data_IF_554349352656
#
_entry.id   IF_554349352656
#
_cell.length_a   1.000
_cell.length_b   1.000
_cell.length_c   1.000
_cell.angle_alpha   90.00
_cell.angle_beta   90.00
_cell.angle_gamma   90.00
#
_symmetry.space_group_name_H-M   'P 1'
#
loop_
_entity.id
_entity.type
_entity.pdbx_description
1 polymer ?
#
# COMPACT_ATOMS: atom_id res chain seq x y z
N UNK A 1 -1.34 10.56 31.64
CA UNK A 1 -2.80 9.55 32.55
C UNK A 1 -4.13 9.38 31.26
N UNK A 2 -4.20 10.77 30.81
CA UNK A 2 -5.71 11.23 29.80
C UNK A 2 -5.33 9.72 29.11
N UNK A 3 -4.79 9.70 28.36
CA UNK A 3 -4.64 8.30 27.29
C UNK A 3 -4.65 7.60 27.29
N UNK A 4 -4.31 6.71 28.51
CA UNK A 4 -4.68 4.95 28.83
C UNK A 4 -6.50 5.54 29.23
N UNK A 5 -7.11 6.32 29.63
CA UNK A 5 -8.69 6.46 30.30
C UNK A 5 -8.81 6.33 28.76
N UNK A 6 -9.15 7.41 27.72
CA UNK A 6 -9.37 7.27 26.07
C UNK A 6 -9.11 5.67 25.61
N UNK A 7 -7.71 5.38 25.74
CA UNK A 7 -8.05 3.79 25.62
C UNK A 7 -8.62 2.97 25.83
N UNK A 8 -8.67 2.76 27.28
CA UNK A 8 -9.71 2.02 28.25
C UNK A 8 -11.37 2.61 27.45
N UNK A 9 -11.69 3.79 27.07
CA UNK A 9 -13.08 3.58 26.91
C UNK A 9 -13.25 3.46 25.49
N UNK A 10 -12.38 3.81 24.75
CA UNK A 10 -12.77 3.30 22.62
C UNK A 10 -12.73 1.94 23.00
N UNK A 11 -11.75 0.84 23.66
CA UNK A 11 -11.55 -0.31 23.72
C UNK A 11 -13.05 -0.95 23.97
N UNK A 12 -13.87 -0.32 25.47
CA UNK A 12 -14.90 -0.70 25.82
C UNK A 12 -15.89 -0.41 24.68
N UNK A 13 -16.08 0.21 23.98
CA UNK A 13 -16.90 0.95 23.08
C UNK A 13 -17.22 0.56 21.99
N UNK A 14 -15.86 -0.34 21.70
CA UNK A 14 -15.72 -0.90 20.57
C UNK A 14 -16.47 -2.46 20.23
N UNK A 15 -16.65 -2.60 21.45
CA UNK A 15 -17.02 -4.36 21.51
C UNK A 15 -18.64 -4.26 21.20
N UNK A 16 -19.46 -2.95 21.08
CA UNK A 16 -20.59 -2.94 20.99
C UNK A 16 -20.86 -1.67 19.85
N UNK A 17 -19.80 -0.98 18.89
CA UNK A 17 -20.06 -0.02 18.49
C UNK A 17 -20.26 -0.18 16.49
N UNK A 18 -20.85 0.58 16.39
CA UNK A 18 -21.79 0.24 14.94
C UNK A 18 -20.38 0.85 14.35
N UNK A 19 -19.46 0.43 12.84
CA UNK A 19 -18.68 1.36 12.38
C UNK A 19 -18.89 3.00 12.16
N UNK A 20 -20.21 3.24 11.87
CA UNK A 20 -20.75 4.19 11.66
C UNK A 20 -20.89 5.08 12.68
N UNK A 21 -20.36 5.30 14.39
CA UNK A 21 -20.18 5.25 15.34
C UNK A 21 -19.03 5.76 15.84
N UNK A 22 -17.94 5.30 14.87
CA UNK A 22 -16.29 5.75 15.45
C UNK A 22 -16.08 7.67 15.44
N UNK A 23 -16.79 8.03 14.88
CA UNK A 23 -16.56 9.49 14.59
C UNK A 23 -17.47 10.35 16.22
N UNK A 24 -18.39 9.35 16.26
CA UNK A 24 -18.80 9.89 17.97
C UNK A 24 -18.23 9.36 18.88
N UNK A 25 -17.41 8.17 18.93
CA UNK A 25 -16.31 7.51 19.87
C UNK A 25 -15.14 8.58 19.97
N UNK A 26 -14.38 8.94 18.41
CA UNK A 26 -13.25 9.98 18.75
C UNK A 26 -13.53 11.24 19.49
N UNK A 27 -14.57 11.66 19.09
CA UNK A 27 -15.25 12.78 19.90
C UNK A 27 -15.52 12.83 21.58
N UNK A 28 -16.40 11.64 21.70
CA UNK A 28 -16.31 11.42 23.36
C UNK A 28 -14.60 10.73 23.97
N UNK A 29 -13.97 10.35 23.24
CA UNK A 29 -12.21 10.36 23.56
C UNK A 29 -11.85 11.63 24.16
N UNK A 30 -12.20 12.60 22.87
CA UNK A 30 -11.14 14.12 23.44
C UNK A 30 -11.15 14.54 24.52
N UNK A 31 -11.91 14.69 25.55
CA UNK A 31 -12.03 15.56 26.42
C UNK A 31 -11.23 14.92 27.16
N UNK A 32 -11.00 13.01 27.50
CA UNK A 32 -9.63 12.77 28.34
C UNK A 32 -8.00 13.19 27.91
N UNK A 33 -8.02 13.57 26.90
CA UNK A 33 -6.76 14.06 26.58
C UNK A 33 -6.88 15.85 26.67
N UNK A 34 -7.95 16.68 27.35
CA UNK A 34 -7.29 17.77 27.11
C UNK A 34 -8.00 18.42 26.10
N UNK A 35 -8.46 17.62 25.03
CA UNK A 35 -8.82 18.27 23.73
C UNK A 35 -10.52 18.40 23.84
N UNK A 36 -10.60 19.86 22.69
CA UNK A 36 -12.38 19.95 22.36
C UNK A 36 -13.05 19.47 21.74
N UNK A 37 -12.67 18.99 20.87
CA UNK A 37 -12.67 18.09 19.75
C UNK A 37 -11.42 16.74 18.91
N UNK A 38 -11.89 15.78 18.61
CA UNK A 38 -10.96 15.17 17.79
C UNK A 38 -12.06 14.78 16.06
N UNK A 39 -11.30 15.17 15.40
CA UNK A 39 -12.46 14.59 14.22
C UNK A 39 -11.15 13.80 13.04
N UNK A 40 -11.90 13.06 12.72
CA UNK A 40 -11.06 11.78 11.67
C UNK A 40 -11.22 12.61 10.46
N UNK A 41 -9.90 12.32 9.16
CA UNK A 41 -10.32 12.09 8.09
C UNK A 41 -9.47 11.48 7.34
N UNK A 42 -10.24 11.12 6.08
CA UNK A 42 -9.92 9.58 5.27
C UNK A 42 -9.32 10.24 4.22
N UNK A 43 -8.46 9.39 4.02
CA UNK A 43 -7.89 9.84 2.36
C UNK A 43 -8.32 8.96 1.38
N UNK A 44 -9.04 9.88 0.15
CA UNK A 44 -9.51 9.42 -0.95
C UNK A 44 -8.60 8.52 -1.03
N UNK A 45 -9.38 7.57 -2.37
CA UNK A 45 -8.67 6.48 -2.79
C UNK A 45 -7.69 6.47 -3.50
N UNK A 46 -6.84 8.28 -4.57
CA UNK A 46 -6.32 8.42 -4.73
C UNK A 46 -5.09 9.35 -4.06
N UNK A 47 -5.56 9.25 -2.45
CA UNK A 47 -4.49 10.13 -1.89
C UNK A 47 -4.40 11.73 -2.55
N UNK A 48 -4.92 12.77 -2.73
CA UNK A 48 -5.44 13.75 -3.02
C UNK A 48 -6.18 14.99 -2.17
N UNK A 49 -7.24 13.95 -1.34
CA UNK A 49 -7.81 15.07 -0.48
C UNK A 49 -8.13 13.77 0.75
N UNK A 50 -8.06 14.59 2.02
CA UNK A 50 -8.68 14.64 2.84
C UNK A 50 -10.30 14.63 4.06
N UNK A 51 -10.78 13.68 4.01
CA UNK A 51 -12.21 13.56 3.54
C UNK A 51 -12.53 13.80 5.12
N UNK A 52 -13.26 14.71 5.80
CA UNK A 52 -13.79 14.28 6.88
C UNK A 52 -15.04 13.08 6.80
N UNK A 53 -14.71 12.30 8.26
CA UNK A 53 -15.22 11.32 8.66
C UNK A 53 -16.26 12.10 10.02
N UNK A 54 -17.52 12.56 9.42
CA UNK A 54 -18.04 13.33 11.00
C UNK A 54 -19.43 12.62 10.96
N UNK A 55 -19.58 12.43 12.14
CA UNK A 55 -21.17 12.03 12.71
C UNK A 55 -21.66 12.60 13.80
N UNK A 56 -22.75 12.91 14.04
CA UNK A 56 -23.61 13.35 15.27
C UNK A 56 -23.07 14.76 15.14
N UNK A 57 -23.15 15.47 16.32
CA UNK A 57 -22.45 16.44 17.36
C UNK A 57 -21.56 17.16 16.44
N UNK A 58 -20.84 16.62 15.77
CA UNK A 58 -19.21 16.94 15.70
C UNK A 58 -19.39 18.09 14.93
N UNK A 59 -18.51 19.34 15.01
CA UNK A 59 -18.32 20.50 14.50
C UNK A 59 -18.18 20.40 12.80
N UNK A 60 -18.82 20.95 11.80
CA UNK A 60 -18.77 20.88 10.36
C UNK A 60 -17.44 21.13 9.91
N UNK A 61 -16.68 20.24 8.80
CA UNK A 61 -15.32 19.92 8.71
C UNK A 61 -15.61 19.71 6.84
N UNK A 62 -14.71 20.49 6.49
CA UNK A 62 -14.97 20.70 4.74
C UNK A 62 -13.66 19.95 4.48
N UNK A 63 -14.22 18.76 3.18
CA UNK A 63 -12.59 18.42 2.81
C UNK A 63 -11.41 19.25 2.41
N UNK A 64 -10.66 18.61 2.14
CA UNK A 64 -8.90 19.68 1.46
C UNK A 64 -8.42 18.40 1.44
N UNK A 65 -7.14 19.28 0.42
CA UNK A 65 -6.09 19.01 -0.63
C UNK A 65 -4.81 18.53 0.88
N UNK A 66 -4.47 17.22 0.05
CA UNK A 66 -3.00 16.47 1.37
C UNK A 66 -2.50 17.51 0.70
N UNK A 67 -1.82 17.93 -0.63
CA UNK A 67 -0.50 19.06 -0.39
C UNK A 67 -1.06 20.26 -0.30
N UNK A 68 -0.23 21.21 -0.06
CA UNK A 68 -0.18 22.43 0.69
C UNK A 68 -0.63 22.91 2.18
N UNK A 69 -1.09 21.49 2.34
CA UNK A 69 -1.44 21.59 4.18
C UNK A 69 -0.78 21.32 4.99
N UNK A 70 -1.51 21.80 6.85
CA UNK A 70 -0.98 20.85 7.58
C UNK A 70 -0.97 19.75 7.93
N UNK A 71 -2.38 19.31 7.66
CA UNK A 71 -2.95 17.90 8.32
C UNK A 71 -2.19 17.09 6.52
N UNK A 72 -2.06 17.60 5.79
CA UNK A 72 -1.17 16.44 4.81
C UNK A 72 0.29 16.20 4.56
N UNK A 73 0.67 17.33 5.42
CA UNK A 73 2.19 17.39 6.13
C UNK A 73 2.35 16.25 6.92
N UNK A 74 1.22 16.16 8.00
CA UNK A 74 1.34 15.08 9.28
C UNK A 74 1.01 13.64 8.23
N UNK A 75 0.19 13.69 7.64
CA UNK A 75 0.08 12.66 6.62
C UNK A 75 1.18 11.52 6.13
N UNK A 76 2.11 13.07 5.29
CA UNK A 76 2.72 12.74 3.97
C UNK A 76 3.96 12.42 4.81
N UNK A 77 4.46 12.66 5.99
CA UNK A 77 6.06 12.48 6.71
C UNK A 77 5.06 11.69 7.58
N UNK A 78 4.62 11.18 8.04
CA UNK A 78 4.13 10.39 9.31
C UNK A 78 4.41 10.77 10.67
N UNK A 79 4.73 12.23 11.08
CA UNK A 79 5.12 13.09 12.32
C UNK A 79 3.72 14.33 12.89
N UNK A 80 3.33 13.71 13.97
CA UNK A 80 2.29 14.98 14.54
C UNK A 80 3.32 16.28 13.74
N UNK A 81 1.59 17.21 13.84
CA UNK A 81 1.93 18.64 13.54
C UNK A 81 1.01 19.40 13.55
N UNK A 82 1.67 20.37 14.76
CA UNK A 82 0.76 21.39 15.05
C UNK A 82 0.52 23.01 14.39
N UNK A 83 -0.54 22.91 14.61
CA UNK A 83 -0.52 24.62 13.97
C UNK A 83 -0.05 26.38 15.11
N UNK A 84 0.16 27.21 14.84
CA UNK A 84 0.04 27.96 15.60
C UNK A 84 -1.12 28.39 16.03
N UNK A 85 -1.00 29.34 17.69
CA UNK A 85 -2.42 29.38 18.43
C UNK A 85 -2.92 30.34 17.29
N UNK A 86 -4.42 29.83 17.48
CA UNK A 86 -5.62 30.64 17.07
C UNK A 86 -6.27 31.30 17.75
N UNK A 87 -7.88 31.36 16.93
CA UNK A 87 -8.73 32.80 18.21
C UNK A 87 -9.74 31.12 18.89
N UNK A 88 -9.67 30.15 17.87
CA UNK A 88 -10.92 29.14 18.05
C UNK A 88 -9.57 27.86 18.58
N UNK A 89 -8.19 28.18 18.67
CA UNK A 89 -7.76 27.15 20.02
C UNK A 89 -6.17 26.48 18.66
N UNK A 90 -5.36 25.43 19.20
CA UNK A 90 -4.46 25.08 18.63
C UNK A 90 -4.99 23.57 17.94
N UNK A 91 -4.37 23.48 16.45
CA UNK A 91 -4.66 21.71 16.28
C UNK A 91 -3.59 21.26 16.08
N UNK A 92 -3.59 20.35 16.45
CA UNK A 92 -2.55 19.24 16.42
C UNK A 92 -2.97 17.93 15.41
N UNK A 93 -2.36 17.94 14.07
CA UNK A 93 -2.50 16.70 13.43
C UNK A 93 -1.83 16.05 13.40
N UNK A 94 -2.38 14.34 13.45
CA UNK A 94 -1.88 12.97 13.74
C UNK A 94 -2.05 11.99 12.63
N UNK A 95 -1.38 11.35 12.22
CA UNK A 95 -1.66 10.10 11.09
C UNK A 95 -2.23 9.14 11.71
N UNK A 96 -3.31 9.01 11.04
CA UNK A 96 -3.73 7.72 11.32
C UNK A 96 -3.16 6.51 10.57
N UNK A 97 -2.85 5.59 10.96
CA UNK A 97 -1.58 4.50 10.30
C UNK A 97 -2.38 3.44 10.77
N UNK A 98 -2.27 2.46 9.68
CA UNK A 98 -2.86 1.05 10.57
C UNK A 98 -1.27 0.07 9.99
N UNK A 99 -0.26 -0.45 10.90
CA UNK A 99 0.85 -0.46 10.50
C UNK A 99 1.28 0.78 9.78
N UNK A 100 1.58 0.40 8.52
CA UNK A 100 2.47 1.36 7.80
C UNK A 100 1.64 1.73 6.77
N UNK A 101 0.30 1.38 6.77
CA UNK A 101 -0.80 1.76 5.54
C UNK A 101 -1.69 3.35 6.42
N UNK A 102 -1.49 4.30 5.38
CA UNK A 102 -1.86 5.69 5.97
C UNK A 102 -3.58 5.43 5.34
N UNK A 103 -4.19 5.59 6.43
CA UNK A 103 -5.52 6.13 5.95
C UNK A 103 -5.88 7.30 6.18
N UNK A 104 -5.26 8.23 6.61
CA UNK A 104 -5.44 9.86 6.81
C UNK A 104 -4.91 10.01 7.83
N UNK A 105 -5.87 11.43 8.41
CA UNK A 105 -5.04 12.17 9.65
C UNK A 105 -6.33 12.22 10.66
N UNK A 106 -5.73 12.45 12.11
CA UNK A 106 -6.73 12.56 13.52
C UNK A 106 -6.34 14.61 13.31
N UNK A 107 -7.98 15.63 12.90
CA UNK A 107 -7.41 16.71 13.84
C UNK A 107 -8.00 16.43 15.57
N UNK A 108 -6.97 17.26 16.14
CA UNK A 108 -7.27 16.89 17.92
C UNK A 108 -7.36 18.69 17.84
N UNK A 109 -8.21 19.03 18.57
CA UNK A 109 -8.71 20.87 18.87
C UNK A 109 -8.51 20.82 20.29
N UNK A 110 -7.36 21.68 20.83
CA UNK A 110 -6.95 21.81 22.05
C UNK A 110 -7.11 23.88 22.11
N UNK A 111 -7.42 23.70 23.60
CA UNK A 111 -7.53 25.14 24.33
C UNK A 111 -6.19 25.84 24.18
N UNK A 112 -5.43 25.32 24.09
CA UNK A 112 -3.86 25.67 24.90
C UNK A 112 -2.30 24.94 23.99
N UNK A 113 -1.38 25.51 24.48
CA UNK A 113 -0.34 25.02 23.67
C UNK A 113 -0.22 23.64 24.13
N UNK A 114 0.49 22.98 22.93
CA UNK A 114 0.53 21.39 22.98
C UNK A 114 1.94 20.97 23.72
N UNK A 115 1.56 20.19 24.83
CA UNK A 115 3.35 19.62 25.30
C UNK A 115 3.38 18.15 25.06
N UNK A 116 4.34 18.05 24.88
CA UNK A 116 5.21 16.36 24.54
C UNK A 116 4.21 14.64 24.74
N UNK A 117 3.84 15.24 26.01
CA UNK A 117 3.26 14.18 26.35
C UNK A 117 1.55 14.43 26.18
N UNK A 118 1.07 15.23 25.96
CA UNK A 118 0.17 15.15 25.38
C UNK A 118 -0.47 14.88 23.61
N UNK A 119 0.95 15.03 22.79
CA UNK A 119 1.11 14.44 21.38
C UNK A 119 1.04 13.11 21.63
N UNK A 120 1.95 12.38 22.67
CA UNK A 120 2.36 10.95 22.82
C UNK A 120 0.63 10.52 23.03
N UNK A 121 -0.18 10.98 24.57
CA UNK A 121 -1.73 10.80 24.67
C UNK A 121 -2.74 10.66 23.14
N UNK A 122 -2.79 11.73 22.28
CA UNK A 122 -3.19 11.74 21.39
C UNK A 122 -2.92 10.73 20.07
N UNK A 123 -1.53 10.73 20.15
CA UNK A 123 -0.63 9.27 19.23
C UNK A 123 -1.16 8.23 19.30
N UNK A 124 -1.45 8.11 20.70
CA UNK A 124 -1.69 6.56 21.14
C UNK A 124 -3.31 6.11 20.66
N UNK A 125 -3.79 7.43 21.59
CA UNK A 125 -5.31 7.85 20.50
C UNK A 125 -5.73 7.22 19.34
N UNK A 126 -4.92 7.96 18.03
CA UNK A 126 -5.03 8.12 16.82
C UNK A 126 -4.60 6.73 16.05
N UNK A 127 -3.42 6.10 16.84
CA UNK A 127 -3.01 4.52 17.07
C UNK A 127 -4.25 3.48 16.50
N UNK A 128 -5.19 3.84 17.97
CA UNK A 128 -6.45 2.49 17.99
C UNK A 128 -7.41 3.25 17.50
N UNK A 129 -7.70 4.14 17.06
CA UNK A 129 -8.74 4.41 16.06
C UNK A 129 -8.09 4.28 14.44
N UNK A 130 -7.04 4.37 14.36
CA UNK A 130 -6.87 3.58 12.89
C UNK A 130 -6.95 1.85 13.06
N UNK A 131 -6.55 1.40 13.51
CA UNK A 131 -7.28 -0.09 13.86
C UNK A 131 -8.64 -0.47 14.33
N UNK A 132 -8.94 0.70 14.71
CA UNK A 132 -10.77 0.33 14.63
C UNK A 132 -11.45 0.40 13.56
N UNK A 133 -10.75 1.63 12.73
CA UNK A 133 -11.31 1.92 11.36
C UNK A 133 -11.23 0.81 10.09
N UNK A 134 -9.86 -0.17 10.13
CA UNK A 134 -9.68 -0.92 9.69
C UNK A 134 -10.47 -2.34 9.89
N UNK A 135 -10.90 -2.80 10.60
CA UNK A 135 -11.19 -3.67 11.66
C UNK A 135 -12.27 -3.70 11.77
N UNK A 136 -13.62 -2.34 11.65
CA UNK A 136 -14.66 -1.93 11.39
C UNK A 136 -15.14 -1.45 9.37
N UNK A 137 -14.21 -1.61 8.89
CA UNK A 137 -14.52 -1.41 7.67
C UNK A 137 -14.64 -2.32 6.86
N UNK A 138 -14.50 -3.96 7.26
CA UNK A 138 -15.41 -5.03 7.43
C UNK A 138 -16.60 -5.46 7.42
N UNK A 139 -17.29 -4.36 8.54
CA UNK A 139 -18.76 -4.62 8.51
C UNK A 139 -19.84 -2.98 8.33
N UNK A 140 -18.94 -2.86 7.02
CA UNK A 140 -19.76 -0.94 6.81
C UNK A 140 -18.82 -0.66 5.55
N UNK A 141 -19.67 -0.20 4.72
CA UNK A 141 -19.28 0.73 3.44
C UNK A 141 -19.18 2.24 3.65
N UNK A 142 -18.71 2.33 5.12
CA UNK A 142 -19.20 4.23 5.33
C UNK A 142 -17.85 4.87 5.32
N UNK A 143 -16.95 3.99 5.19
CA UNK A 143 -15.28 4.50 5.13
C UNK A 143 -15.17 4.27 3.54
N UNK A 144 -15.51 2.81 3.27
CA UNK A 144 -15.06 2.94 1.61
C UNK A 144 -16.36 4.27 0.47
N UNK A 145 -17.36 4.00 0.87
CA UNK A 145 -17.88 4.85 0.39
C UNK A 145 -17.47 6.31 0.62
N UNK A 146 -16.97 6.83 1.82
CA UNK A 146 -16.33 8.51 1.96
C UNK A 146 -15.40 8.36 0.70
N UNK A 147 -14.05 7.19 0.61
CA UNK A 147 -12.91 7.43 -0.05
C UNK A 147 -13.23 7.87 -1.85
N UNK A 148 -14.02 7.50 -1.89
CA UNK A 148 -15.08 7.14 -3.52
C UNK A 148 -14.99 8.64 -3.74
N UNK A 149 -14.68 9.56 -4.56
CA UNK A 149 -14.58 10.52 -5.23
C UNK A 149 -15.41 10.23 -6.83
N UNK A 150 -15.60 9.61 -7.47
CA UNK A 150 -16.28 9.17 -8.52
C UNK A 150 -16.84 7.60 -8.51
N UNK A 151 -17.44 7.31 -9.32
CA UNK A 151 -18.30 5.83 -9.94
C UNK A 151 -17.31 4.56 -9.66
N UNK A 152 -17.82 3.90 -9.29
CA UNK A 152 -16.05 2.91 -9.29
C UNK A 152 -16.96 1.94 -10.78
N UNK A 153 -16.37 1.04 -11.46
CA UNK A 153 -16.72 0.29 -12.36
C UNK A 153 -16.38 -1.14 -12.01
N UNK A 154 -17.28 -2.04 -12.36
CA UNK A 154 -17.26 -3.57 -11.91
C UNK A 154 -15.74 -4.23 -11.86
N UNK A 155 -14.82 -3.52 -12.70
CA UNK A 155 -13.74 -4.39 -13.17
C UNK A 155 -13.14 -4.24 -12.16
N UNK A 156 -13.08 -2.58 -11.58
CA UNK A 156 -11.66 -2.09 -10.24
C UNK A 156 -12.71 -2.73 -8.85
N UNK A 157 -13.99 -2.84 -8.69
CA UNK A 157 -14.29 -3.78 -7.76
C UNK A 157 -14.00 -4.94 -7.27
N UNK A 158 -14.05 -5.44 -8.27
CA UNK A 158 -13.56 -6.89 -8.29
C UNK A 158 -11.91 -7.30 -8.27
N UNK A 159 -11.48 -6.41 -8.57
CA UNK A 159 -10.01 -6.42 -8.56
C UNK A 159 -9.30 -5.75 -7.09
N UNK A 160 -9.97 -4.67 -6.78
CA UNK A 160 -9.24 -3.99 -5.57
C UNK A 160 -9.71 -4.49 -3.97
N UNK A 161 -11.09 -5.60 -4.37
CA UNK A 161 -11.25 -6.22 -3.35
C UNK A 161 -10.55 -7.64 -3.05
N UNK A 162 -9.48 -7.62 -4.41
CA UNK A 162 -8.47 -8.74 -3.80
C UNK A 162 -7.04 -8.09 -3.87
N UNK A 163 -7.00 -6.69 -4.05
CA UNK A 163 -5.23 -6.40 -3.34
C UNK A 163 -5.28 -6.39 -1.92
N UNK A 164 -3.62 -6.60 -1.60
CA UNK A 164 -3.14 -6.50 -0.68
C UNK A 164 -3.25 -5.00 0.15
N UNK A 165 -3.13 -4.35 1.31
CA UNK A 165 -3.12 -3.27 1.97
C UNK A 165 -1.86 -2.83 1.16
N UNK A 166 -2.00 -1.46 0.50
CA UNK A 166 -1.21 -0.45 0.16
C UNK A 166 0.61 -0.40 0.14
N UNK A 167 0.74 -0.32 1.74
CA UNK A 167 2.01 -0.73 2.12
C UNK A 167 1.78 -1.58 3.53
N UNK A 168 3.87 -2.13 3.90
CA UNK A 168 3.34 -2.73 5.01
C UNK A 168 5.08 -2.45 5.24
N UNK A 169 5.61 -2.23 6.63
CA UNK A 169 6.71 -2.55 7.18
C UNK A 169 7.05 -3.17 7.89
N UNK A 170 8.22 -3.72 8.30
CA UNK A 170 8.91 -4.00 9.46
C UNK A 170 10.35 -3.68 9.90
N UNK A 171 11.11 -3.94 10.78
CA UNK A 171 11.96 -2.89 11.16
C UNK A 171 13.48 -3.57 9.85
N UNK A 172 13.03 -4.51 9.11
CA UNK A 172 13.74 -4.77 8.04
C UNK A 172 13.51 -4.63 6.46
N UNK A 173 12.37 -4.53 6.37
CA UNK A 173 11.47 -3.92 4.86
C UNK A 173 10.42 -3.13 4.96
N UNK A 174 10.23 -2.26 3.85
CA UNK A 174 8.79 -1.61 3.63
C UNK A 174 8.63 -1.76 1.95
N UNK A 175 7.36 -2.22 1.98
CA UNK A 175 6.68 -2.54 0.21
C UNK A 175 5.94 -1.42 0.22
N UNK A 176 5.88 -0.69 -0.57
CA UNK A 176 4.25 0.30 -1.22
C UNK A 176 4.40 0.17 -2.43
N UNK A 177 3.01 -0.06 -2.77
CA UNK A 177 1.98 -0.53 -4.17
C UNK A 177 1.22 0.36 -4.40
N UNK A 178 0.79 0.54 -5.99
CA UNK A 178 0.11 1.44 -6.07
C UNK A 178 -0.55 1.15 -7.63
N UNK A 179 -1.58 1.46 -7.58
CA UNK A 179 -2.07 0.52 -9.32
C UNK A 179 -3.16 1.97 -8.98
N UNK A 180 -3.29 2.41 -10.67
CA UNK A 180 -4.13 3.55 -11.21
C UNK A 180 -4.28 3.23 -12.41
N UNK A 181 -5.72 3.54 -13.59
CA UNK A 181 -6.58 4.41 -12.24
C UNK A 181 -7.42 3.37 -11.45
N UNK A 182 -7.69 3.91 -10.36
CA UNK A 182 -8.72 3.46 -9.01
C UNK A 182 -9.64 3.26 -9.30
N UNK A 183 -10.66 3.96 -10.50
CA UNK A 183 -12.19 3.29 -10.23
C UNK A 183 -12.26 2.73 -12.13
N UNK A 184 -11.09 2.30 -12.71
CA UNK A 184 -11.66 1.57 -13.72
C UNK A 184 -9.97 0.52 -14.46
N UNK A 185 -10.15 -0.36 -13.69
CA UNK A 185 -8.87 -1.32 -13.99
C UNK A 185 -9.07 -1.96 -15.03
N UNK A 186 -7.98 -2.22 -15.95
CA UNK A 186 -7.90 -2.90 -17.20
C UNK A 186 -7.40 -4.36 -17.21
N UNK A 187 -6.81 -4.75 -15.89
CA UNK A 187 -6.37 -5.83 -15.58
C UNK A 187 -4.73 -6.28 -15.14
N UNK A 188 -4.41 -4.90 -14.53
CA UNK A 188 -3.01 -4.93 -13.54
C UNK A 188 -3.09 -5.30 -11.84
N UNK A 189 -2.53 -5.85 -12.02
CA UNK A 189 -2.55 -6.41 -10.04
C UNK A 189 -1.28 -6.35 -9.56
N UNK A 190 -1.22 -6.29 -8.27
CA UNK A 190 0.21 -6.92 -7.56
C UNK A 190 -0.59 -7.67 -6.21
N UNK A 191 0.36 -8.37 -5.45
CA UNK A 191 0.31 -8.99 -4.45
C UNK A 191 1.89 -8.95 -3.67
N UNK A 192 1.13 -8.57 -2.40
CA UNK A 192 2.96 -9.27 -1.39
C UNK A 192 2.32 -9.65 -0.29
N UNK A 193 3.17 -10.80 0.57
CA UNK A 193 3.41 -11.49 1.99
C UNK A 193 4.39 -11.23 2.32
N UNK A 194 4.67 -11.27 4.17
CA UNK A 194 6.29 -11.18 4.62
C UNK A 194 5.55 -12.42 5.58
N UNK A 195 6.07 -13.75 5.18
CA UNK A 195 6.09 -14.95 5.83
C UNK A 195 7.10 -15.33 6.56
N UNK A 196 7.41 -14.87 8.10
CA UNK A 196 8.68 -14.87 8.60
C UNK A 196 9.54 -14.57 7.77
N UNK A 197 10.95 -14.75 7.35
CA UNK A 197 12.29 -14.29 6.78
C UNK A 197 11.84 -13.92 5.39
N UNK A 198 10.64 -14.39 4.45
CA UNK A 198 10.95 -14.08 2.99
C UNK A 198 9.20 -13.12 2.77
N UNK A 199 9.89 -12.14 2.19
CA UNK A 199 9.01 -11.61 1.46
C UNK A 199 8.57 -11.82 0.01
N UNK A 200 7.22 -12.36 -0.27
CA UNK A 200 7.16 -12.40 -1.33
C UNK A 200 6.78 -11.64 -2.47
N UNK A 201 6.61 -11.07 -3.36
CA UNK A 201 5.88 -9.83 -4.18
C UNK A 201 5.79 -10.38 -5.86
N UNK A 202 4.56 -9.90 -6.02
CA UNK A 202 3.90 -10.53 -7.71
C UNK A 202 3.43 -8.96 -8.12
N UNK A 203 4.10 -9.07 -9.24
CA UNK A 203 3.34 -7.89 -10.36
C UNK A 203 2.58 -8.66 -11.33
N UNK A 204 1.48 -8.34 -12.01
CA UNK A 204 0.85 -9.13 -13.36
C UNK A 204 -0.09 -7.84 -13.78
N UNK A 205 -0.21 -8.10 -15.21
CA UNK A 205 -0.60 -7.62 -16.34
C UNK A 205 -1.21 -8.25 -17.35
N UNK A 206 -2.53 -8.07 -17.36
CA UNK A 206 -3.18 -9.32 -18.10
C UNK A 206 -3.48 -8.59 -19.20
N UNK A 207 -3.36 -9.06 -20.20
CA UNK A 207 -4.05 -8.08 -21.72
C UNK A 207 -5.44 -7.96 -21.80
N UNK A 208 -5.39 -7.00 -22.22
CA UNK A 208 -7.29 -6.56 -22.39
C UNK A 208 -8.14 -5.27 -21.60
N UNK A 209 -7.81 -4.44 -22.00
CA UNK A 209 -7.73 -2.70 -21.54
C UNK A 209 -9.28 -2.57 -21.65
N UNK A 210 -9.78 -1.76 -21.17
CA UNK A 210 -11.13 -1.28 -21.48
C UNK A 210 -12.43 -1.96 -20.91
N UNK A 211 -13.62 -1.08 -21.35
CA UNK A 211 -15.05 -1.50 -21.03
C UNK A 211 -15.16 -2.80 -21.31
N UNK A 212 -15.12 -3.13 -22.71
CA UNK A 212 -15.84 -4.51 -22.94
C UNK A 212 -14.42 -5.63 -22.85
N UNK A 213 -13.04 -5.47 -22.44
CA UNK A 213 -11.86 -6.22 -22.41
C UNK A 213 -11.05 -7.11 -21.19
N UNK A 214 -11.76 -5.20 -20.39
CA UNK A 214 -11.21 -5.77 -18.85
C UNK A 214 -11.88 -6.00 -17.58
N UNK A 215 -13.11 -6.50 -18.07
CA UNK A 215 -13.30 -8.03 -17.35
C UNK A 215 -12.82 -9.04 -17.44
N UNK A 216 -12.25 -9.83 -18.65
CA UNK A 216 -11.62 -10.48 -18.96
C UNK A 216 -10.51 -10.89 -18.72
N UNK A 217 -9.67 -9.46 -18.37
CA UNK A 217 -8.19 -9.26 -17.74
C UNK A 217 -8.21 -9.47 -16.37
N UNK A 218 -9.44 -8.59 -16.11
CA UNK A 218 -9.66 -8.73 -14.67
C UNK A 218 -9.64 -10.04 -13.59
N UNK A 219 -10.65 -10.90 -14.46
CA UNK A 219 -10.96 -12.23 -14.13
C UNK A 219 -9.91 -13.32 -14.59
N UNK A 220 -8.65 -13.19 -14.85
CA UNK A 220 -7.56 -13.34 -15.43
C UNK A 220 -6.57 -12.79 -14.57
N UNK A 221 -6.48 -11.81 -14.28
CA UNK A 221 -5.34 -11.47 -12.92
C UNK A 221 -5.74 -11.94 -11.57
N UNK A 222 -6.87 -11.79 -11.38
CA UNK A 222 -7.77 -12.80 -10.53
C UNK A 222 -7.67 -14.30 -9.78
N UNK A 223 -7.74 -14.72 -11.21
CA UNK A 223 -7.36 -16.10 -10.92
C UNK A 223 -5.77 -16.42 -11.14
N UNK A 224 -4.56 -15.67 -11.16
CA UNK A 224 -3.26 -15.53 -11.57
C UNK A 224 -3.07 -15.19 -9.80
N UNK A 225 -3.59 -14.07 -8.82
CA UNK A 225 -3.34 -13.72 -7.94
C UNK A 225 -4.05 -15.14 -6.59
N UNK A 226 -5.18 -15.44 -7.31
CA UNK A 226 -5.64 -16.92 -6.00
C UNK A 226 -4.57 -18.21 -6.61
N UNK A 227 -4.03 -18.38 -7.50
CA UNK A 227 -2.76 -19.23 -8.41
C UNK A 227 -1.93 -19.31 -7.37
N UNK A 228 -1.38 -18.08 -7.57
CA UNK A 228 -0.11 -17.35 -6.71
C UNK A 228 0.08 -17.62 -5.19
N UNK A 229 -1.32 -17.34 -4.84
CA UNK A 229 -1.47 -17.01 -3.08
C UNK A 229 -1.96 -18.76 -2.52
N UNK A 230 -1.89 -19.67 -3.40
CA UNK A 230 -2.46 -21.20 -3.47
C UNK A 230 -1.05 -21.78 -3.35
N UNK A 231 0.02 -21.69 -4.33
CA UNK A 231 0.87 -22.02 -4.63
C UNK A 231 2.06 -21.28 -3.33
N UNK A 232 1.90 -20.53 -2.98
CA UNK A 232 2.54 -19.35 -1.79
C UNK A 232 2.65 -20.91 -0.48
N UNK A 233 1.24 -20.60 -0.19
CA UNK A 233 0.91 -20.67 1.08
C UNK A 233 1.12 -22.68 0.88
N UNK A 234 1.22 -23.40 -0.21
CA UNK A 234 1.19 -24.55 0.01
C UNK A 234 2.91 -25.13 -0.02
N UNK A 235 3.88 -23.99 -0.13
CA UNK A 235 5.18 -23.67 0.43
C UNK A 235 6.17 -24.29 -0.99
N UNK A 236 5.45 -23.97 -1.91
CA UNK A 236 6.09 -24.08 -3.21
C UNK A 236 7.30 -23.31 -3.95
N UNK A 237 8.26 -23.84 -4.18
CA UNK A 237 9.38 -22.41 -4.56
C UNK A 237 8.88 -21.70 -5.70
N UNK A 238 9.94 -20.90 -6.35
CA UNK A 238 9.47 -19.30 -7.26
C UNK A 238 9.48 -20.23 -8.52
N UNK A 239 10.28 -21.08 -8.82
CA UNK A 239 9.79 -21.54 -10.22
C UNK A 239 8.52 -22.76 -10.15
N UNK A 240 8.18 -23.47 -9.20
CA UNK A 240 6.92 -24.13 -8.97
C UNK A 240 5.51 -23.23 -9.13
N UNK A 241 5.94 -21.65 -8.50
CA UNK A 241 4.59 -20.99 -8.21
C UNK A 241 4.07 -20.47 -9.31
N UNK A 242 5.24 -20.53 -10.55
CA UNK A 242 5.00 -19.49 -11.87
C UNK A 242 4.71 -20.98 -12.62
N UNK A 243 4.79 -21.81 -12.08
CA UNK A 243 4.39 -23.32 -13.33
C UNK A 243 2.39 -23.26 -12.78
N UNK A 244 2.41 -23.32 -11.60
CA UNK A 244 1.09 -23.34 -11.11
C UNK A 244 -0.36 -22.42 -11.39
N UNK A 245 0.71 -20.91 -11.28
CA UNK A 245 -0.13 -19.92 -12.08
C UNK A 245 -0.10 -20.31 -13.74
N UNK A 246 0.76 -20.59 -14.65
CA UNK A 246 0.88 -20.89 -16.00
C UNK A 246 -0.50 -22.13 -16.27
N UNK A 247 -0.43 -22.98 -15.34
CA UNK A 247 -0.89 -24.33 -15.11
C UNK A 247 -3.06 -23.71 -15.11
N UNK A 248 -2.73 -23.08 -14.44
CA UNK A 248 -4.77 -22.62 -13.49
C UNK A 248 -4.66 -21.79 -15.08
N UNK A 249 -3.96 -20.48 -15.26
CA UNK A 249 -4.26 -19.65 -16.31
C UNK A 249 -4.78 -20.49 -17.84
N UNK A 250 -3.84 -21.22 -18.08
CA UNK A 250 -4.35 -22.44 -19.21
C UNK A 250 -4.97 -23.05 -19.46
N UNK A 251 -5.82 -23.76 -17.80
CA UNK A 251 -7.01 -24.59 -17.85
C UNK A 251 -8.29 -23.80 -17.93
N UNK A 252 -7.76 -22.29 -17.23
CA UNK A 252 -9.29 -21.38 -17.65
C UNK A 252 -9.48 -20.43 -18.65
N UNK A 253 -8.50 -20.47 -19.78
CA UNK A 253 -8.21 -19.35 -21.13
C UNK A 253 -7.07 -19.86 -21.84
N UNK A 254 -7.02 -20.43 -22.62
CA UNK A 254 -5.88 -20.71 -23.19
C UNK A 254 -5.34 -19.58 -24.29
N UNK A 255 -6.35 -18.34 -24.20
CA UNK A 255 -6.08 -17.53 -25.64
C UNK A 255 -5.74 -16.22 -23.82
N UNK A 256 -5.48 -16.33 -22.72
CA UNK A 256 -5.09 -15.29 -21.80
C UNK A 256 -3.99 -15.15 -21.30
N UNK A 257 -3.27 -14.02 -21.74
CA UNK A 257 -1.92 -13.85 -21.06
C UNK A 257 -1.75 -12.64 -20.47
N UNK A 258 -0.77 -13.37 -19.42
CA UNK A 258 -0.69 -12.33 -18.00
C UNK A 258 0.87 -12.02 -18.50
N UNK A 259 1.64 -11.30 -18.69
CA UNK A 259 2.85 -10.49 -18.24
C UNK A 259 2.66 -10.44 -16.64
N UNK A 260 4.07 -10.97 -15.92
CA UNK A 260 4.16 -11.24 -14.44
C UNK A 260 5.71 -11.02 -14.54
N UNK A 261 5.99 -10.64 -13.08
CA UNK A 261 7.13 -10.24 -12.37
C UNK A 261 6.69 -11.34 -10.43
N UNK A 262 7.45 -12.62 -10.73
CA UNK A 262 7.59 -12.76 -9.65
C UNK A 262 8.69 -12.29 -8.67
N UNK A 263 8.87 -12.07 -7.38
CA UNK A 263 10.10 -12.39 -6.73
C UNK A 263 10.28 -12.56 -5.29
N UNK A 264 10.99 -13.48 -4.41
CA UNK A 264 11.24 -13.38 -3.35
C UNK A 264 12.37 -12.82 -2.59
N UNK A 265 12.37 -12.07 -1.78
CA UNK A 265 13.47 -11.30 -0.81
C UNK A 265 13.54 -11.69 0.49
N UNK A 266 14.93 -13.24 1.03
CA UNK A 266 15.43 -12.93 2.08
C UNK A 266 15.58 -12.18 3.01
N UNK A 267 14.61 -11.84 3.81
CA UNK A 267 14.89 -10.68 4.42
C UNK A 267 16.30 -10.60 6.01
N UNK A 268 17.31 -11.38 6.02
CA UNK A 268 18.23 -11.94 6.54
C UNK A 268 19.28 -11.67 5.77
N UNK A 269 19.17 -12.29 4.48
CA UNK A 269 20.90 -11.99 3.79
C UNK A 269 20.79 -11.13 2.53
N UNK A 270 19.38 -10.38 2.41
CA UNK A 270 19.32 -9.86 0.94
C UNK A 270 19.06 -10.26 -0.40
N UNK A 271 19.32 -12.08 -0.02
CA UNK A 271 18.95 -12.39 -1.56
C UNK A 271 17.42 -12.55 -2.19
N UNK A 272 17.85 -11.69 -3.08
CA UNK A 272 16.68 -11.56 -4.26
C UNK A 272 16.25 -12.41 -5.30
N UNK A 273 14.99 -13.43 -5.33
CA UNK A 273 14.92 -14.24 -6.28
C UNK A 273 14.46 -13.94 -6.98
N UNK A 274 14.16 -13.88 -8.46
CA UNK A 274 13.14 -13.37 -9.62
C UNK A 274 12.80 -13.78 -10.56
N UNK A 275 11.21 -14.12 -11.17
CA UNK A 275 11.30 -14.65 -12.73
C UNK A 275 10.18 -13.21 -12.85
N UNK A 276 10.63 -13.26 -14.57
CA UNK A 276 10.35 -12.28 -15.44
C UNK A 276 9.39 -12.97 -16.42
N UNK A 277 8.00 -13.12 -16.38
CA UNK A 277 7.38 -13.44 -17.43
C UNK A 277 6.64 -12.87 -18.38
N UNK A 278 8.25 -12.61 -19.59
CA UNK A 278 7.31 -11.50 -20.58
C UNK A 278 7.39 -9.99 -20.07
N UNK A 279 7.20 -9.88 -18.77
CA UNK A 279 7.22 -8.30 -18.03
C UNK A 279 8.31 -7.45 -17.87
N UNK A 280 7.90 -5.89 -17.79
CA UNK A 280 9.16 -4.97 -18.19
C UNK A 280 10.53 -5.50 -16.81
N UNK A 281 11.33 -4.76 -17.06
CA UNK A 281 12.94 -5.18 -16.20
C UNK A 281 12.40 -4.29 -14.72
N UNK A 282 12.61 -5.15 -13.83
CA UNK A 282 12.59 -4.31 -12.50
C UNK A 282 14.36 -3.77 -12.18
N UNK A 283 14.13 -2.74 -11.58
CA UNK A 283 15.33 -1.63 -11.48
C UNK A 283 15.88 -1.92 -9.91
N UNK A 284 16.86 -2.22 -9.40
CA UNK A 284 17.57 -2.07 -8.08
C UNK A 284 17.95 -0.24 -8.24
N UNK A 285 17.71 0.38 -7.15
CA UNK A 285 18.19 1.60 -6.79
C UNK A 285 19.08 1.43 -5.55
N UNK A 286 20.43 1.76 -5.90
CA UNK A 286 21.27 2.17 -4.61
C UNK A 286 21.66 3.27 -4.44
N UNK A 287 22.02 3.83 -3.37
CA UNK A 287 22.26 5.78 -2.71
C UNK A 287 21.90 6.47 -4.15
N UNK A 288 20.45 6.15 -4.40
CA UNK A 288 19.69 7.38 -5.06
C UNK A 288 20.48 6.96 -6.49
N UNK A 289 21.17 6.25 -6.82
CA UNK A 289 21.21 5.41 -8.88
C UNK A 289 20.63 4.42 -9.03
N UNK A 290 19.98 4.46 -9.94
CA UNK A 290 19.79 3.26 -10.72
C UNK A 290 21.14 2.10 -11.20
N UNK A 291 21.12 1.28 -10.44
CA UNK A 291 22.66 0.31 -10.21
C UNK A 291 22.54 -0.73 -11.01
N UNK A 292 21.21 -1.64 -11.04
CA UNK A 292 20.99 -2.51 -11.93
C UNK A 292 19.44 -2.87 -12.75
N UNK A 293 19.47 -3.33 -13.64
CA UNK A 293 18.09 -3.74 -14.29
C UNK A 293 18.14 -5.29 -14.30
N UNK A 294 17.04 -5.75 -13.91
CA UNK A 294 17.18 -6.97 -13.43
C UNK A 294 17.02 -7.96 -14.70
N UNK A 295 17.65 -9.35 -15.33
CA UNK A 295 17.63 -9.79 -16.65
C UNK A 295 15.70 -9.92 -16.49
N UNK A 296 15.16 -9.56 -17.91
CA UNK A 296 13.95 -10.26 -18.51
C UNK A 296 14.18 -10.09 -20.42
N UNK A 297 13.38 -11.34 -20.49
CA UNK A 297 12.27 -12.40 -20.19
C UNK A 297 12.83 -13.38 -19.10
N UNK A 298 12.49 -14.03 -18.37
CA UNK A 298 13.63 -15.20 -17.82
C UNK A 298 12.46 -16.28 -18.26
N UNK A 299 11.50 -16.26 -18.00
CA UNK A 299 10.17 -16.68 -18.57
C UNK A 299 9.18 -16.65 -19.72
N UNK A 300 8.49 -17.10 -20.06
CA UNK A 300 6.89 -16.82 -21.30
C UNK A 300 6.59 -16.40 -20.53
N UNK A 301 5.59 -15.39 -20.71
CA UNK A 301 4.02 -15.41 -20.56
C UNK A 301 3.55 -15.88 -19.60
N UNK A 302 2.96 -15.76 -18.82
CA UNK A 302 1.60 -17.32 -18.27
C UNK A 302 0.87 -17.48 -19.56
N UNK A 303 0.79 -18.78 -19.50
CA UNK A 303 0.08 -19.19 -20.39
C UNK A 303 0.37 -20.40 -21.48
N UNK A 304 2.06 -19.52 -21.78
CA UNK A 304 2.92 -20.03 -22.49
C UNK A 304 4.00 -20.77 -21.86
N UNK A 305 3.81 -20.79 -20.65
CA UNK A 305 5.12 -21.25 -19.94
C UNK A 305 5.21 -22.81 -19.96
N UNK A 306 4.43 -23.89 -20.87
CA UNK A 306 4.97 -25.11 -21.19
C UNK A 306 5.88 -25.16 -21.86
N UNK A 307 6.18 -24.32 -23.09
CA UNK A 307 7.10 -24.16 -24.04
C UNK A 307 8.59 -24.17 -23.85
N UNK A 308 8.59 -24.10 -21.95
CA UNK A 308 10.44 -23.06 -22.02
C UNK A 308 10.20 -22.75 -20.40
N UNK A 309 11.11 -23.68 -19.72
CA UNK A 309 10.59 -23.93 -18.26
C UNK A 309 11.62 -22.53 -17.63
N UNK A 310 10.85 -22.06 -16.68
CA UNK A 310 11.38 -20.45 -16.19
C UNK A 310 12.52 -20.49 -15.41
N UNK A 311 13.44 -19.48 -15.81
CA UNK A 311 14.94 -19.24 -15.14
C UNK A 311 14.90 -18.25 -13.81
N UNK A 312 15.20 -18.82 -12.77
CA UNK A 312 15.42 -18.31 -11.44
C UNK A 312 16.32 -17.11 -11.52
N UNK A 313 16.38 -15.92 -11.52
CA UNK A 313 17.67 -15.06 -11.22
C UNK A 313 17.83 -14.59 -9.84
N UNK A 314 19.10 -14.36 -9.32
CA UNK A 314 19.51 -14.35 -8.32
C UNK A 314 20.36 -13.31 -8.17
N UNK A 315 19.97 -12.24 -7.13
CA UNK A 315 20.59 -10.74 -7.04
C UNK A 315 20.41 -10.66 -5.64
N UNK A 316 21.92 -10.15 -4.86
CA UNK A 316 22.26 -9.46 -3.78
C UNK A 316 22.16 -8.40 -3.06
N UNK A 317 21.26 -8.14 -2.61
CA UNK A 317 20.92 -6.90 -2.30
C UNK A 317 22.12 -6.30 -1.03
N UNK A 318 21.79 -5.07 -1.46
CA UNK A 318 23.12 -4.27 0.08
C UNK A 318 21.77 -3.48 0.97
N UNK A 319 22.27 -3.20 2.16
CA UNK A 319 20.97 -2.45 2.77
C UNK A 319 21.10 -1.38 2.40
N UNK A 320 19.77 -0.88 2.47
CA UNK A 320 19.13 0.66 1.78
C UNK A 320 18.57 0.40 0.57
N UNK A 321 18.83 -0.91 0.13
CA UNK A 321 18.60 -0.71 -1.65
C UNK A 321 17.45 -0.88 -1.99
N UNK A 322 17.09 -0.52 -2.54
CA UNK A 322 15.29 -0.45 -3.58
C UNK A 322 15.08 -1.66 -4.78
N UNK A 323 13.66 -2.28 -4.61
CA UNK A 323 13.55 -3.18 -5.75
C UNK A 323 12.81 -2.41 -6.22
N UNK A 324 12.11 -1.59 -7.76
CA UNK A 324 11.15 -1.44 -8.17
C UNK A 324 10.60 -2.07 -9.29
N UNK A 325 9.50 -2.21 -9.12
CA UNK A 325 8.84 -3.24 -10.08
C UNK A 325 7.34 -2.16 -10.80
N UNK A 326 7.73 -2.50 -11.78
CA UNK A 326 6.19 -2.02 -12.86
C UNK A 326 5.55 -2.24 -14.22
N UNK A 327 4.70 -2.13 -14.36
CA UNK A 327 3.81 -2.17 -15.68
C UNK A 327 4.17 -1.38 -16.79
N UNK A 328 4.43 -1.70 -18.31
CA UNK A 328 4.26 -0.88 -19.17
C UNK A 328 3.56 0.26 -18.84
N UNK A 329 2.43 0.44 -18.88
CA UNK A 329 1.68 1.47 -18.62
C UNK A 329 2.33 2.78 -18.10
N UNK A 330 3.07 2.11 -17.01
CA UNK A 330 3.86 3.30 -16.26
C UNK A 330 4.87 3.76 -17.15
N UNK A 331 5.85 3.33 -17.57
CA UNK A 331 6.52 3.75 -18.65
C UNK A 331 5.77 3.99 -20.03
N UNK A 332 5.11 3.47 -20.48
CA UNK A 332 4.08 3.88 -21.92
C UNK A 332 3.46 5.05 -21.96
N UNK A 333 2.94 5.86 -20.85
CA UNK A 333 2.17 6.63 -20.34
C UNK A 333 2.41 8.14 -21.17
N UNK A 334 1.51 8.60 -22.01
CA UNK A 334 1.73 9.64 -22.97
C UNK A 334 1.24 10.69 -22.27
N UNK A 335 2.07 11.93 -22.75
CA UNK A 335 1.81 13.38 -22.43
C UNK A 335 0.79 13.70 -23.48
N UNK A 336 0.11 14.84 -23.13
CA UNK A 336 -0.90 15.39 -24.23
C UNK A 336 0.38 15.86 -25.72
N UNK A 337 1.77 15.79 -25.89
CA UNK A 337 2.26 15.99 -26.86
C UNK A 337 2.23 14.95 -27.80
N UNK A 338 2.37 13.31 -26.91
CA UNK A 338 2.60 12.43 -27.15
C UNK A 338 4.01 11.86 -26.71
N UNK A 339 4.78 12.73 -25.96
CA UNK A 339 5.94 12.04 -25.44
C UNK A 339 5.50 11.06 -23.98
N UNK A 340 6.33 9.83 -24.28
CA UNK A 340 6.38 8.73 -23.18
C UNK A 340 7.13 9.43 -21.76
N UNK A 341 6.40 8.69 -20.77
CA UNK A 341 7.04 8.98 -19.33
C UNK A 341 8.18 8.14 -19.47
N UNK A 342 8.73 7.25 -19.72
CA UNK A 342 9.39 6.00 -20.22
C UNK A 342 10.53 5.98 -18.37
N UNK A 343 11.43 4.78 -18.74
CA UNK A 343 12.02 4.31 -17.77
C UNK A 343 12.88 5.62 -16.83
N UNK A 344 13.67 6.41 -18.09
CA UNK A 344 14.46 7.38 -17.38
C UNK A 344 13.74 8.69 -16.23
N UNK A 345 12.67 8.91 -16.65
CA UNK A 345 11.86 9.79 -15.73
C UNK A 345 11.70 8.84 -14.28
N UNK A 346 11.33 7.22 -14.68
CA UNK A 346 10.87 6.75 -13.71
C UNK A 346 11.60 6.71 -12.35
N UNK A 347 13.31 5.88 -13.11
CA UNK A 347 13.90 5.82 -12.11
C UNK A 347 14.38 7.52 -11.95
N UNK A 348 14.59 8.87 -12.36
CA UNK A 348 15.35 10.12 -11.83
C UNK A 348 13.89 10.43 -10.52
N UNK A 349 12.86 10.04 -11.08
CA UNK A 349 11.85 10.53 -9.72
C UNK A 349 11.73 9.19 -8.63
N UNK A 350 12.15 8.14 -8.46
CA UNK A 350 12.50 7.30 -7.25
C UNK A 350 13.64 7.64 -6.99
N UNK A 351 14.61 7.84 -7.60
CA UNK A 351 16.12 8.75 -6.93
C UNK A 351 15.99 9.77 -6.35
N UNK A 352 15.09 10.68 -6.47
CA UNK A 352 15.15 11.99 -5.96
C UNK A 352 14.17 11.83 -4.79
N UNK A 353 12.77 10.83 -4.74
CA UNK A 353 12.38 10.90 -3.73
C UNK A 353 12.83 9.99 -2.73
N UNK A 354 13.64 8.68 -2.89
CA UNK A 354 14.51 8.43 -2.14
C UNK A 354 16.04 9.34 -1.73
N UNK A 355 16.27 10.45 -2.40
CA UNK A 355 17.15 11.11 -1.50
C UNK A 355 16.70 12.14 -0.69
N UNK A 356 15.14 12.61 -0.90
CA UNK A 356 14.96 13.68 -0.12
C UNK A 356 14.53 12.85 1.37
N UNK A 357 14.80 11.63 1.70
CA UNK A 357 14.27 10.86 2.37
C UNK A 357 12.65 10.71 3.17
N UNK A 358 11.77 10.64 1.65
CA UNK A 358 10.46 10.61 1.97
C UNK A 358 10.17 9.49 2.51
N UNK A 359 9.35 9.11 3.39
CA UNK A 359 8.63 7.65 3.50
C UNK A 359 8.21 6.97 2.11
N UNK A 360 8.53 5.66 2.33
CA UNK A 360 8.34 5.05 0.76
C UNK A 360 6.84 5.47 0.33
N UNK A 361 5.67 4.73 1.83
CA UNK A 361 4.40 5.17 0.78
C UNK A 361 4.04 6.98 0.23
N UNK A 362 4.80 7.42 0.68
CA UNK A 362 4.57 9.02 0.05
C UNK A 362 5.86 9.13 -1.59
N UNK A 363 6.51 7.99 -1.29
CA UNK A 363 7.29 7.89 -2.76
C UNK A 363 6.14 7.83 -3.61
N UNK A 364 5.50 6.87 -3.77
CA UNK A 364 4.29 6.15 -4.64
C UNK A 364 3.62 6.91 -4.92
N UNK A 365 3.01 7.49 -3.56
CA UNK A 365 2.13 8.55 -4.01
C UNK A 365 2.38 9.47 -5.41
N UNK A 366 3.37 10.43 -4.91
CA UNK A 366 4.18 10.97 -5.84
C UNK A 366 4.89 10.64 -7.14
N UNK A 367 4.90 9.71 -7.28
CA UNK A 367 5.25 9.02 -8.68
C UNK A 367 3.89 8.65 -9.13
N UNK A 368 2.99 7.91 -9.13
CA UNK A 368 1.40 8.00 -9.07
C UNK A 368 0.55 9.15 -9.90
N UNK A 369 0.95 9.85 -8.67
CA UNK A 369 0.72 11.39 -9.21
C UNK A 369 1.62 12.58 -10.23
N UNK A 370 2.81 12.24 -10.38
CA UNK A 370 3.96 12.54 -11.64
C UNK A 370 2.90 11.69 -12.69
N UNK A 371 2.44 10.28 -12.62
CA UNK A 371 2.44 9.93 -14.10
C UNK A 371 0.84 10.29 -14.83
N UNK A 372 0.10 10.59 -13.60
CA UNK A 372 -1.29 11.22 -13.62
C UNK A 372 -1.45 12.28 -14.60
N UNK A 373 -0.81 13.38 -13.65
CA UNK A 373 -0.12 14.32 -14.24
C UNK A 373 0.22 14.76 -15.32
N UNK A 374 1.38 13.94 -16.05
CA UNK A 374 1.98 13.56 -16.94
C UNK A 374 1.22 13.27 -18.61
N UNK A 375 -0.48 12.96 -18.14
CA UNK A 375 -1.06 12.26 -19.00
C UNK A 375 -2.36 12.92 -18.98
N UNK A 376 -2.49 14.38 -18.20
CA UNK A 376 -3.51 15.00 -18.09
C UNK A 376 -4.75 14.23 -17.44
N UNK A 377 -4.35 13.56 -16.41
CA UNK A 377 -5.58 12.79 -15.34
C UNK A 377 -6.00 12.01 -16.42
N UNK A 378 -5.48 11.30 -17.55
CA UNK A 378 -6.15 10.08 -18.54
C UNK A 378 -5.56 9.13 -18.63
N UNK A 379 -5.28 8.07 -18.23
CA UNK A 379 -4.40 6.97 -18.23
C UNK A 379 -4.87 6.12 -19.28
N UNK A 380 -4.16 5.80 -20.28
CA UNK A 380 -3.95 5.23 -21.42
C UNK A 380 -4.34 3.61 -20.90
N UNK A 381 -3.44 2.80 -20.07
CA UNK A 381 -3.46 1.86 -19.85
C UNK A 381 -3.39 1.83 -18.10
N UNK A 382 -3.04 0.73 -17.57
CA UNK A 382 -3.22 0.88 -16.15
C UNK A 382 -1.65 1.08 -15.86
N UNK A 383 -1.67 1.79 -14.55
CA UNK A 383 0.29 1.77 -14.17
C UNK A 383 -0.02 2.00 -12.68
N UNK A 384 0.93 0.45 -12.74
CA UNK A 384 1.04 -0.16 -11.42
C UNK A 384 2.35 0.02 -11.31
N UNK A 385 2.78 -0.02 -9.94
CA UNK A 385 3.98 0.00 -8.78
C UNK A 385 4.21 -0.55 -7.88
N UNK A 386 5.69 -0.75 -7.62
CA UNK A 386 5.53 -1.99 -6.48
C UNK A 386 7.28 -1.80 -6.30
N UNK A 387 7.32 -0.49 -4.91
CA UNK A 387 8.79 -0.67 -4.34
C UNK A 387 8.69 -1.68 -3.11
N UNK A 388 9.98 -2.07 -3.27
CA UNK A 388 10.23 -3.01 -1.85
C UNK A 388 11.87 -1.90 -1.28
N UNK A 389 11.63 -1.67 -0.26
CA UNK A 389 12.91 -0.87 0.50
C UNK A 389 13.79 -2.59 1.72
N UNK A 390 15.05 -2.76 1.15
CA UNK A 390 15.36 -3.70 2.09
C UNK A 390 16.32 -2.85 3.18
N UNK A 391 16.36 -2.99 4.23
CA UNK A 391 16.59 -2.69 5.53
C UNK A 391 17.73 -3.38 6.14
N UNK A 392 18.84 -2.89 6.58
CA UNK A 392 19.69 -3.26 7.23
C UNK A 392 18.92 -4.03 8.79
N UNK A 393 19.10 -5.12 9.15
CA UNK A 393 18.97 -5.63 10.60
C UNK A 393 19.80 -4.56 11.29
N UNK A 394 19.05 -3.84 11.60
CA UNK A 394 19.28 -3.17 12.85
C UNK A 394 18.81 -4.02 14.14
N UNK A 395 19.44 -3.64 15.30
CA UNK A 395 19.06 -4.44 16.73
C UNK A 395 17.89 -3.83 16.93
N UNK A 396 16.98 -4.26 17.54
CA UNK A 396 15.60 -3.79 17.85
C UNK A 396 15.22 -2.52 18.92
N UNK A 397 14.87 -1.68 18.19
CA UNK A 397 14.56 -0.81 19.78
C UNK A 397 13.81 -1.90 21.06
N UNK A 398 14.36 -2.16 21.56
CA UNK A 398 13.97 -2.51 22.69
C UNK A 398 12.34 -3.28 22.88
N UNK A 399 11.69 -2.25 22.65
CA UNK A 399 10.08 -2.54 22.32
C UNK A 399 9.55 -2.66 21.46
N UNK A 400 9.75 -3.05 20.53
CA UNK A 400 9.26 -3.03 19.15
C UNK A 400 9.10 -4.45 18.60
N UNK A 401 9.68 -5.78 19.31
CA UNK A 401 9.53 -6.59 18.87
C UNK A 401 8.61 -7.76 19.72
N UNK A 402 8.12 -8.84 19.56
CA UNK A 402 7.32 -10.04 19.99
C UNK A 402 8.70 -10.74 19.79
N UNK A 403 9.12 -11.56 21.28
CA UNK A 403 10.35 -12.50 21.30
C UNK A 403 10.64 -13.60 19.99
N UNK A 404 11.70 -13.51 19.80
CA UNK A 404 11.83 -14.64 18.62
C UNK A 404 11.29 -15.76 19.11
N UNK A 405 10.53 -16.13 18.58
CA UNK A 405 9.68 -17.55 17.77
C UNK A 405 10.43 -18.53 17.20
N UNK A 406 11.05 -19.29 17.45
CA UNK A 406 11.64 -20.86 16.50
C UNK A 406 10.78 -20.98 15.42
N UNK A 407 10.44 -20.47 14.78
CA UNK A 407 9.38 -20.41 13.74
C UNK A 407 9.33 -21.91 12.85
N UNK A 408 10.60 -22.98 13.04
CA UNK A 408 11.26 -23.96 12.09
C UNK A 408 9.94 -25.20 12.73
N UNK A 409 9.23 -25.10 13.24
CA UNK A 409 8.22 -26.20 13.60
C UNK A 409 6.92 -26.15 12.77
N UNK A 410 6.95 -26.53 11.76
CA UNK A 410 5.75 -26.36 10.71
C UNK A 410 4.39 -26.98 11.71
N UNK A 411 3.51 -25.81 11.57
CA UNK A 411 2.22 -25.53 12.49
C UNK A 411 1.46 -27.17 12.19
N UNK A 412 1.39 -28.16 12.92
CA UNK A 412 1.49 -29.91 12.39
C UNK A 412 1.20 -30.29 11.07
N UNK A 413 2.02 -31.28 10.37
CA UNK A 413 0.90 -31.93 9.26
C UNK A 413 -0.24 -32.77 10.23
N UNK A 414 -1.06 -32.92 9.56
CA UNK A 414 -2.59 -33.33 10.01
C UNK A 414 -2.28 -34.51 9.18
N UNK A 415 -1.75 -35.36 9.88
CA UNK A 415 -1.91 -36.56 9.56
C UNK A 415 -3.37 -37.26 10.15
N UNK A 416 -4.31 -37.26 8.58
CA UNK A 416 -5.55 -37.90 8.81
C UNK A 416 -6.50 -38.31 7.70
#
# INVERSE_FOLDING_TARGET
MGGIEALRRLLRQSHHARPDDLPQMAMHAAPMVGATAMIAYVVDLQQRWLLPLVAGDAPPREPFMVDGTLAGRAFTTLEPCTSAAEADGVRLWLPLVNGAERLGVLEVVLAGPVGDDMVEDCATVSALLAELMVTRSLYSDTIERLRRRKPMLLAAEVLRAQLPPLTFSTGHLVISGVLEPCYDVGGDAFDYAVNGDIAHMALFDAVGHGSAGGMRAVMLASLALGAYRGARRAGTDLAGTYRHIDQAVREHDRRGLITAVLAELDQRTGLLKVISAGHPSGIIIRQGRAVKVLPTPTALPVSLGRDRPPVVVEERLEPGDHVLLYTDGVTEARSVTGDYFGIDRLVDFAVRAIADRLPLPETTRRLVHAILDHQDDRLQDDATVLIAQWRDPAPPAADTELPEADNREPLGGVTG
#
